data_IF_468865223285
#
_entry.id   IF_468865223285
#
_cell.length_a   1.000
_cell.length_b   1.000
_cell.length_c   1.000
_cell.angle_alpha   90.00
_cell.angle_beta   90.00
_cell.angle_gamma   90.00
#
_symmetry.space_group_name_H-M   'P 1'
#
loop_
_entity.id
_entity.type
_entity.pdbx_description
1 polymer ?
#
# COMPACT_ATOMS: atom_id res chain seq x y z
N UNK A 1 -19.01 -0.18 -12.38
CA UNK A 1 -18.53 -1.42 -12.75
C UNK A 1 -16.85 -1.77 -11.54
N UNK A 2 -16.94 -2.23 -10.50
CA UNK A 2 -16.11 -2.34 -9.69
C UNK A 2 -14.67 -3.11 -10.26
N UNK A 3 -13.63 -2.69 -9.92
CA UNK A 3 -12.41 -2.59 -10.67
C UNK A 3 -11.52 -4.01 -9.92
N UNK A 4 -11.69 -4.82 -10.53
CA UNK A 4 -11.91 -6.15 -9.41
C UNK A 4 -9.93 -5.90 -9.44
N UNK A 5 -9.23 -5.40 -10.13
CA UNK A 5 -7.59 -5.39 -9.97
C UNK A 5 -7.06 -5.68 -8.45
N UNK A 6 -7.75 -4.56 -7.60
CA UNK A 6 -7.01 -4.44 -6.81
C UNK A 6 -7.95 -6.01 -5.42
N UNK A 7 -8.47 -6.36 -6.28
CA UNK A 7 -9.27 -7.67 -5.21
C UNK A 7 -8.80 -8.85 -5.86
N UNK A 8 -7.76 -8.73 -6.84
CA UNK A 8 -7.44 -10.22 -7.22
C UNK A 8 -6.06 -11.05 -6.28
N UNK A 9 -6.21 -11.92 -5.61
CA UNK A 9 -5.02 -12.32 -5.54
C UNK A 9 -4.55 -12.89 -6.38
N UNK A 10 -2.80 -13.17 -6.12
CA UNK A 10 -1.67 -13.01 -7.00
C UNK A 10 -0.84 -14.05 -6.36
N UNK A 11 -0.01 -14.66 -6.41
CA UNK A 11 1.16 -15.58 -6.08
C UNK A 11 2.64 -15.17 -5.92
N UNK A 12 2.47 -14.00 -6.40
CA UNK A 12 4.07 -13.39 -6.76
C UNK A 12 4.04 -11.74 -7.28
N UNK A 13 4.92 -11.24 -6.65
CA UNK A 13 5.02 -9.97 -7.10
C UNK A 13 5.12 -9.48 -8.45
N UNK A 14 5.63 -9.87 -9.36
CA UNK A 14 5.79 -9.73 -10.38
C UNK A 14 4.01 -9.54 -11.52
N UNK A 15 3.13 -10.72 -10.95
CA UNK A 15 2.21 -10.67 -11.08
C UNK A 15 1.14 -9.70 -10.28
N UNK A 16 1.18 -9.20 -9.03
CA UNK A 16 0.91 -8.13 -7.93
C UNK A 16 1.27 -6.99 -9.21
N UNK A 17 2.38 -6.58 -9.81
CA UNK A 17 2.36 -5.32 -10.10
C UNK A 17 1.84 -4.92 -11.50
N UNK A 18 1.76 -6.22 -12.38
CA UNK A 18 1.03 -6.65 -13.30
C UNK A 18 -0.61 -6.06 -13.47
N UNK A 19 -1.30 -6.69 -11.94
CA UNK A 19 -2.18 -6.74 -12.38
C UNK A 19 -2.84 -5.08 -12.13
N UNK A 20 -2.09 -4.39 -10.99
CA UNK A 20 -2.22 -3.41 -10.78
C UNK A 20 -1.77 -2.00 -11.66
N UNK A 21 -1.34 -2.28 -12.41
CA UNK A 21 -0.85 -1.60 -13.57
C UNK A 21 0.03 -0.61 -12.88
N UNK A 22 1.34 -1.23 -12.65
CA UNK A 22 2.45 -0.05 -11.94
C UNK A 22 3.91 -1.26 -12.57
N UNK A 23 4.87 -0.34 -12.39
CA UNK A 23 6.15 -0.62 -12.76
C UNK A 23 6.99 -0.92 -11.63
N UNK A 24 7.19 -0.92 -10.44
CA UNK A 24 7.87 -0.92 -9.28
C UNK A 24 7.34 -1.11 -7.81
N UNK A 25 8.32 -1.90 -7.43
CA UNK A 25 8.01 -2.18 -5.78
C UNK A 25 7.05 -0.93 -4.69
N UNK A 26 8.46 0.37 -5.30
CA UNK A 26 8.10 1.64 -5.04
C UNK A 26 7.13 2.25 -5.42
N UNK A 27 5.77 1.87 -6.55
CA UNK A 27 4.58 2.41 -6.94
C UNK A 27 3.99 1.93 -6.11
N UNK A 28 3.81 0.53 -5.17
CA UNK A 28 2.87 0.07 -4.26
C UNK A 28 3.58 0.90 -3.17
N UNK A 29 4.42 1.05 -2.42
CA UNK A 29 5.59 2.04 -1.52
C UNK A 29 4.16 3.24 -1.97
N UNK A 30 3.94 4.20 -2.60
CA UNK A 30 3.61 5.07 -2.80
C UNK A 30 1.97 5.36 -2.83
N UNK A 31 1.78 4.57 -3.35
CA UNK A 31 0.55 3.81 -3.46
C UNK A 31 -0.28 3.85 -1.91
N UNK A 32 0.41 2.92 -1.07
CA UNK A 32 0.24 2.63 0.54
C UNK A 32 0.52 4.26 1.42
N UNK A 33 1.38 4.96 1.07
CA UNK A 33 1.48 6.77 1.90
C UNK A 33 0.48 7.27 1.00
N UNK A 34 -0.18 7.14 -0.33
CA UNK A 34 -1.18 8.14 -0.44
C UNK A 34 -2.70 7.73 0.51
N UNK A 35 -2.53 6.34 0.59
CA UNK A 35 -3.53 6.15 0.96
C UNK A 35 -4.04 5.87 2.49
N UNK A 36 -2.63 6.11 3.23
CA UNK A 36 -2.08 6.08 4.54
C UNK A 36 -1.99 7.56 5.41
N UNK A 37 -1.73 7.99 3.98
CA UNK A 37 -0.97 9.49 4.76
C UNK A 37 -0.31 9.70 5.59
N UNK A 38 0.95 8.79 5.11
CA UNK A 38 2.29 9.06 6.55
C UNK A 38 3.49 8.25 5.38
N UNK A 39 4.61 7.90 5.74
CA UNK A 39 5.68 7.71 5.28
C UNK A 39 5.37 6.10 5.53
N UNK A 40 5.54 5.47 3.99
CA UNK A 40 5.82 3.78 4.03
C UNK A 40 7.02 3.19 3.46
N UNK A 41 7.24 2.65 4.01
CA UNK A 41 8.44 1.74 2.72
C UNK A 41 8.11 0.19 2.64
N UNK A 42 7.90 -0.31 1.61
CA UNK A 42 7.85 -1.77 0.93
C UNK A 42 8.97 -2.02 0.03
N UNK A 43 9.68 -3.10 1.12
CA UNK A 43 10.65 -3.71 0.35
C UNK A 43 9.86 -5.39 0.01
N UNK A 44 10.87 -5.80 -0.80
CA UNK A 44 10.35 -7.26 -1.14
C UNK A 44 11.32 -8.10 -0.52
N UNK A 45 10.91 -9.32 0.51
CA UNK A 45 11.87 -10.63 0.82
C UNK A 45 11.47 -11.71 -0.13
N UNK A 46 13.31 -11.75 -0.30
CA UNK A 46 13.44 -12.87 -1.26
C UNK A 46 13.59 -14.35 -0.83
N UNK A 47 13.29 -15.63 -1.26
CA UNK A 47 13.40 -16.47 -0.91
C UNK A 47 14.23 -17.21 -2.36
N UNK A 48 15.54 -17.72 -1.98
CA UNK A 48 16.41 -18.01 -2.78
C UNK A 48 15.62 -19.37 -3.77
N UNK A 49 14.61 -20.29 -3.74
CA UNK A 49 13.71 -21.22 -4.36
C UNK A 49 13.24 -21.02 -4.86
N UNK A 50 11.83 -19.35 -4.30
CA UNK A 50 11.01 -19.56 -4.86
C UNK A 50 11.03 -17.81 -5.65
N UNK A 51 11.32 -17.14 -5.45
CA UNK A 51 11.68 -15.20 -5.42
C UNK A 51 10.65 -14.80 -4.41
N UNK A 52 10.46 -13.53 -4.84
CA UNK A 52 9.87 -12.50 -3.83
C UNK A 52 8.83 -13.61 -3.22
N UNK A 53 8.64 -13.61 -2.18
CA UNK A 53 7.93 -14.97 -1.18
C UNK A 53 6.71 -13.94 0.08
N UNK A 54 7.49 -12.72 0.15
CA UNK A 54 6.84 -11.72 0.97
C UNK A 54 7.26 -10.37 0.08
N UNK A 55 6.14 -9.38 0.47
CA UNK A 55 6.18 -7.99 1.41
C UNK A 55 6.82 -7.33 2.52
N UNK A 56 7.59 -6.64 2.55
CA UNK A 56 8.01 -6.07 3.62
C UNK A 56 7.31 -4.84 3.88
N UNK A 57 6.56 -4.21 4.71
CA UNK A 57 6.00 -3.05 4.83
C UNK A 57 6.29 -2.56 6.09
N UNK A 58 6.62 -1.21 6.28
CA UNK A 58 7.39 -0.65 7.22
C UNK A 58 6.68 0.67 7.42
N UNK A 59 5.44 0.67 8.29
CA UNK A 59 4.89 2.17 8.40
C UNK A 59 5.67 2.55 9.43
N UNK A 60 5.75 3.78 9.32
CA UNK A 60 6.20 5.57 10.36
C UNK A 60 5.32 5.97 11.49
N UNK A 61 5.14 5.52 12.84
CA UNK A 61 4.71 5.86 13.34
C UNK A 61 5.30 7.58 13.72
N UNK A 62 4.41 8.31 14.88
CA UNK A 62 5.65 9.27 15.72
C UNK A 62 6.63 8.39 16.08
N UNK A 63 6.52 8.38 17.16
CA UNK A 63 8.08 7.73 17.85
C UNK A 63 8.45 6.64 17.79
N UNK A 64 7.67 5.56 16.87
CA UNK A 64 8.58 4.83 16.26
C UNK A 64 7.86 4.13 15.16
N UNK A 65 8.46 2.85 14.62
CA UNK A 65 7.69 2.29 13.30
C UNK A 65 7.55 0.88 13.37
N UNK A 66 6.77 0.23 12.64
CA UNK A 66 5.85 -0.93 12.23
C UNK A 66 6.56 -1.59 11.11
N UNK A 67 7.64 -2.68 11.15
CA UNK A 67 7.74 -3.66 10.22
C UNK A 67 7.09 -4.67 10.23
N UNK A 68 6.31 -5.03 9.25
CA UNK A 68 4.95 -6.07 8.93
C UNK A 68 5.44 -6.99 7.38
N UNK A 69 5.91 -8.24 7.81
CA UNK A 69 5.86 -9.11 6.23
C UNK A 69 4.74 -9.84 5.90
N UNK A 70 3.97 -9.44 4.74
CA UNK A 70 3.05 -10.13 4.03
C UNK A 70 2.98 -11.02 3.09
N UNK A 71 2.94 -12.44 3.34
CA UNK A 71 3.50 -13.69 2.34
C UNK A 71 2.47 -13.57 1.24
N UNK A 72 2.49 -14.28 0.10
CA UNK A 72 1.55 -14.30 -1.14
C UNK A 72 1.55 -15.87 -1.01
N UNK A 73 -0.05 -15.96 -1.33
CA UNK A 73 -0.93 -15.63 -2.04
C UNK A 73 -1.53 -14.10 -1.53
N UNK A 74 -1.64 -13.16 -1.95
CA UNK A 74 -2.21 -11.50 -1.43
C UNK A 74 -2.89 -10.72 -2.92
N UNK A 75 -3.67 -10.33 -2.29
CA UNK A 75 -3.78 -9.17 -3.07
C UNK A 75 -3.55 -7.54 -2.08
N UNK A 76 -3.80 -6.58 -3.35
CA UNK A 76 -3.75 -5.14 -2.70
C UNK A 76 -5.09 -4.67 -1.47
N UNK A 77 -6.07 -5.39 -1.89
CA UNK A 77 -6.99 -4.40 -0.63
C UNK A 77 -6.22 -6.03 0.67
N UNK A 78 -6.32 -6.61 0.52
CA UNK A 78 -5.78 -7.60 1.46
C UNK A 78 -4.55 -7.01 2.15
N UNK A 79 -3.36 -6.77 1.68
CA UNK A 79 -2.57 -6.03 1.26
C UNK A 79 -2.92 -4.65 2.60
N UNK A 80 -3.57 -3.65 1.63
CA UNK A 80 -4.35 -2.26 2.67
C UNK A 80 -4.89 -2.78 3.68
N UNK A 81 -5.45 -3.65 4.14
CA UNK A 81 -6.43 -4.14 5.11
C UNK A 81 -5.15 -4.27 5.97
N UNK A 82 -4.43 -5.27 6.22
CA UNK A 82 -3.87 -5.97 6.81
C UNK A 82 -2.41 -4.81 7.88
N UNK A 83 -2.02 -3.54 6.95
CA UNK A 83 -1.87 -2.30 7.05
C UNK A 83 -2.28 -1.79 7.74
N UNK A 84 -3.56 -1.57 7.36
CA UNK A 84 -4.66 -0.67 8.45
C UNK A 84 -4.39 -1.03 9.95
N UNK A 85 -4.86 -2.24 10.31
CA UNK A 85 -4.00 -2.80 11.68
C UNK A 85 -2.97 -2.52 12.08
N UNK A 86 -2.02 -2.07 11.78
CA UNK A 86 -0.65 -1.66 12.06
C UNK A 86 -0.66 -0.01 11.95
N UNK A 87 -1.63 0.57 11.22
CA UNK A 87 -2.11 2.01 11.36
C UNK A 87 -2.67 2.35 12.74
N UNK A 88 -3.48 1.83 12.87
CA UNK A 88 -4.46 1.84 14.21
C UNK A 88 -3.72 1.44 15.54
N UNK A 89 -2.69 0.90 15.32
CA UNK A 89 -2.05 0.69 16.70
C UNK A 89 -0.96 1.53 17.04
N UNK A 90 -0.41 2.14 15.50
CA UNK A 90 0.64 3.39 15.49
C UNK A 90 -0.30 4.79 16.02
N UNK A 91 -1.70 4.47 16.11
CA UNK A 91 -2.20 6.10 16.29
C UNK A 91 -2.37 7.24 15.19
N UNK A 92 -2.86 8.09 15.68
CA UNK A 92 -2.27 9.55 14.65
C UNK A 92 -0.90 9.81 14.19
N UNK A 93 -0.99 10.44 13.01
CA UNK A 93 0.65 10.62 12.55
C UNK A 93 0.72 12.26 12.29
N UNK A 94 1.61 12.93 13.21
CA UNK A 94 1.94 14.53 13.19
C UNK A 94 3.11 15.04 12.80
N UNK A 95 3.88 14.02 12.48
CA UNK A 95 5.39 14.65 12.27
C UNK A 95 6.52 15.52 11.31
N UNK A 96 5.53 14.77 10.01
CA UNK A 96 6.24 15.22 8.68
C UNK A 96 5.60 16.11 7.67
N UNK A 97 4.40 16.99 8.89
CA UNK A 97 3.91 17.82 8.24
C UNK A 97 3.01 17.63 6.74
N UNK A 98 3.02 16.34 6.88
CA UNK A 98 2.09 15.33 5.68
C UNK A 98 0.37 16.18 6.69
N UNK A 99 -0.34 16.94 6.36
CA UNK A 99 -1.34 17.42 6.62
C UNK A 99 -2.38 16.46 5.89
N UNK A 100 -2.09 15.60 5.70
CA UNK A 100 -3.36 14.67 5.74
C UNK A 100 -4.35 14.10 6.57
N UNK A 101 -3.61 14.38 8.05
CA UNK A 101 -4.18 13.98 9.10
C UNK A 101 -5.91 14.40 8.87
N UNK A 102 -6.55 14.90 7.99
CA UNK A 102 -8.22 15.36 8.12
C UNK A 102 -8.29 14.51 6.57
N UNK A 103 -7.77 13.46 6.16
CA UNK A 103 -8.17 12.87 4.96
C UNK A 103 -7.30 11.34 5.17
N UNK A 104 -7.05 10.68 6.01
CA UNK A 104 -6.61 9.56 5.94
C UNK A 104 -7.78 8.76 5.67
N UNK A 105 -8.27 7.56 5.25
CA UNK A 105 -9.67 6.93 4.82
C UNK A 105 -8.87 6.14 6.14
N UNK A 106 -10.17 5.90 6.73
CA UNK A 106 -10.26 4.59 7.58
C UNK A 106 -10.73 3.17 7.27
N UNK A 107 -8.96 3.04 6.59
CA UNK A 107 -9.13 1.54 5.85
C UNK A 107 -10.09 0.07 6.16
N UNK A 108 -10.04 0.22 7.54
CA UNK A 108 -10.29 -1.06 8.52
C UNK A 108 -11.92 -1.10 8.55
N UNK A 109 -12.09 -0.03 8.29
CA UNK A 109 -14.02 0.09 8.43
C UNK A 109 -14.42 0.13 6.99
N UNK A 110 -13.83 0.38 5.82
CA UNK A 110 -14.01 0.76 5.11
C UNK A 110 -15.01 -0.91 3.65
N UNK A 111 -16.05 -0.64 3.62
CA UNK A 111 -16.66 -1.30 2.69
C UNK A 111 -15.49 -1.40 1.69
N UNK A 112 -15.76 -3.05 0.85
CA UNK A 112 -15.02 -3.66 -0.35
C UNK A 112 -14.91 -2.30 -1.77
N UNK A 113 -16.41 -2.04 -1.44
CA UNK A 113 -16.22 -0.63 -2.97
C UNK A 113 -15.55 0.74 -2.52
N UNK A 114 -16.05 1.06 -0.98
CA UNK A 114 -15.43 1.99 -0.84
C UNK A 114 -13.43 2.14 -0.57
N UNK A 115 -13.00 1.05 0.25
CA UNK A 115 -11.48 1.01 -0.64
C UNK A 115 -11.44 0.77 -1.59
N UNK A 116 -11.71 0.15 -2.45
CA UNK A 116 -11.23 -0.08 -4.02
C UNK A 116 -11.43 1.50 -4.68
N UNK A 117 -12.24 2.38 -4.47
CA UNK A 117 -12.36 3.63 -4.68
C UNK A 117 -11.21 4.19 -4.00
N UNK A 118 -10.84 4.17 -2.96
CA UNK A 118 -9.74 5.09 -2.15
C UNK A 118 -8.39 4.83 -2.92
N UNK A 119 -8.39 3.23 -3.18
CA UNK A 119 -7.34 2.44 -3.99
C UNK A 119 -7.43 3.15 -5.14
N UNK A 120 -8.04 3.26 -5.63
CA UNK A 120 -8.03 4.04 -7.63
C UNK A 120 -7.42 5.48 -7.49
N UNK A 121 -8.21 6.43 -6.41
CA UNK A 121 -7.24 7.56 -6.06
C UNK A 121 -6.25 7.64 -6.06
N UNK A 122 -5.95 6.56 -4.76
CA UNK A 122 -4.47 6.81 -4.71
C UNK A 122 -3.74 6.23 -6.00
N UNK A 123 -4.23 5.44 -6.72
CA UNK A 123 -2.96 5.28 -7.85
C UNK A 123 -2.88 6.06 -8.91
N UNK A 124 -4.03 6.34 -9.05
CA UNK A 124 -4.33 7.61 -9.59
C UNK A 124 -3.07 8.94 -9.64
N UNK A 125 -2.78 9.00 -8.13
CA UNK A 125 -1.94 10.07 -7.51
C UNK A 125 -0.61 9.42 -7.47
N UNK A 126 -0.29 7.87 -7.57
CA UNK A 126 0.72 6.94 -8.05
C UNK A 126 1.01 7.68 -9.46
N UNK A 127 0.66 7.57 -10.70
CA UNK A 127 0.65 7.70 -11.91
C UNK A 127 0.97 9.52 -12.37
N UNK A 128 0.36 10.17 -11.11
CA UNK A 128 0.44 11.50 -11.55
C UNK A 128 2.14 12.12 -10.84
N UNK A 129 2.36 11.70 -9.92
CA UNK A 129 3.50 11.29 -9.38
C UNK A 129 5.11 11.00 -10.07
N UNK A 130 4.79 9.93 -10.86
CA UNK A 130 5.87 9.08 -11.49
C UNK A 130 5.88 9.98 -13.11
N UNK A 131 4.64 10.46 -13.43
CA UNK A 131 5.02 11.50 -14.70
C UNK A 131 5.33 12.57 -14.02
N UNK A 132 5.74 13.13 -13.35
CA UNK A 132 6.35 14.08 -12.74
C UNK A 132 7.72 14.12 -12.28
N UNK A 133 8.09 12.91 -11.92
CA UNK A 133 9.47 12.24 -11.35
C UNK A 133 10.41 11.88 -13.17
N UNK A 134 9.76 11.79 -13.72
CA UNK A 134 10.09 11.37 -14.85
C UNK A 134 10.70 12.67 -16.52
N UNK A 135 10.00 13.98 -15.93
CA UNK A 135 10.48 15.14 -16.44
C UNK A 135 12.16 15.91 -15.72
#
# INVERSE_FOLDING_TARGET
MTDTRFATVVEDLETLLSVVDVDEVRDIETLLMFLFARPVQVGDVWDDEVGAAALEVVIAGNDESIGSAYEFPLSVMDLARACAETVEELGAYTRDGFALEEAAPDVSSMGETELITALQQALGQVRFFNMMDDD
#
